data_IF_374538671163
#
_entry.id   IF_374538671163
#
_cell.length_a   1.000
_cell.length_b   1.000
_cell.length_c   1.000
_cell.angle_alpha   90.00
_cell.angle_beta   90.00
_cell.angle_gamma   90.00
#
_symmetry.space_group_name_H-M   'P 1'
#
loop_
_entity.id
_entity.type
_entity.pdbx_description
1 polymer ?
#
# COMPACT_ATOMS: atom_id res chain seq x y z
N UNK A 1 -18.02 22.23 41.43
CA UNK A 1 -18.60 20.90 42.02
C UNK A 1 -17.47 20.04 41.17
N UNK A 2 -17.11 18.70 41.39
CA UNK A 2 -16.62 17.56 40.36
C UNK A 2 -16.89 17.22 39.24
N UNK A 3 -16.19 17.14 38.62
CA UNK A 3 -15.30 16.04 38.16
C UNK A 3 -15.83 14.87 37.17
N UNK A 4 -14.79 14.69 36.51
CA UNK A 4 -15.04 12.65 35.71
C UNK A 4 -14.59 13.61 34.32
N UNK A 5 -13.90 13.08 33.20
CA UNK A 5 -12.73 11.52 33.50
C UNK A 5 -12.07 11.67 32.27
N UNK A 6 -11.06 10.72 32.11
CA UNK A 6 -9.74 10.15 31.69
C UNK A 6 -9.01 10.49 30.00
N UNK A 7 -8.36 10.58 29.18
CA UNK A 7 -6.92 10.01 30.11
C UNK A 7 -5.94 10.34 30.07
N UNK A 8 -5.12 9.72 31.27
CA UNK A 8 -3.55 9.96 31.21
C UNK A 8 -2.85 8.84 30.59
N UNK A 9 -1.18 8.67 30.12
CA UNK A 9 -0.51 7.54 29.97
C UNK A 9 0.91 8.68 30.22
N UNK A 10 1.20 8.57 31.40
CA UNK A 10 2.35 8.00 31.83
C UNK A 10 3.47 8.60 31.78
N UNK A 11 4.55 8.74 32.60
CA UNK A 11 5.98 8.18 32.75
C UNK A 11 6.46 9.10 34.21
N UNK A 12 6.30 8.77 35.16
CA UNK A 12 7.08 9.57 36.78
C UNK A 12 7.59 7.78 37.28
N UNK A 13 8.65 7.53 37.06
CA UNK A 13 9.97 6.84 37.46
C UNK A 13 10.88 7.69 37.82
N UNK A 14 10.96 8.18 39.22
CA UNK A 14 12.09 9.08 40.13
C UNK A 14 13.23 7.80 40.36
N UNK A 15 14.26 7.33 39.63
CA UNK A 15 15.69 7.15 39.99
C UNK A 15 16.98 7.58 39.07
N UNK A 16 17.44 8.50 39.89
CA UNK A 16 18.80 8.50 39.00
C UNK A 16 19.93 8.28 38.37
N UNK A 17 19.75 8.13 36.81
CA UNK A 17 20.61 7.81 36.07
C UNK A 17 20.52 9.05 34.70
N UNK A 18 21.53 9.76 34.60
CA UNK A 18 21.45 10.72 33.32
C UNK A 18 21.58 10.15 32.43
N UNK A 19 20.12 10.96 31.41
CA UNK A 19 20.22 10.69 30.28
C UNK A 19 19.24 12.12 29.61
N UNK A 20 19.71 12.72 28.73
CA UNK A 20 19.03 13.79 28.18
C UNK A 20 17.75 12.81 27.34
N UNK A 21 16.69 13.41 28.32
CA UNK A 21 15.13 13.17 27.83
C UNK A 21 15.02 14.75 26.66
N UNK A 22 15.61 14.90 26.03
CA UNK A 22 14.66 16.10 24.84
C UNK A 22 13.00 15.69 25.00
N UNK A 23 12.89 16.49 26.03
CA UNK A 23 11.10 17.24 26.15
C UNK A 23 11.36 17.57 24.61
N UNK A 24 10.34 17.07 23.71
CA UNK A 24 10.03 17.25 22.35
C UNK A 24 8.68 18.15 22.92
N UNK A 25 8.57 19.11 23.03
CA UNK A 25 7.40 20.16 23.13
C UNK A 25 6.87 20.47 21.56
N UNK A 26 5.84 19.58 21.75
CA UNK A 26 4.94 19.36 20.26
C UNK A 26 4.06 21.44 20.16
N UNK A 27 4.41 21.90 19.14
CA UNK A 27 3.81 23.28 18.82
C UNK A 27 2.49 23.09 18.43
N UNK A 28 1.71 23.82 19.16
CA UNK A 28 0.09 23.65 18.94
C UNK A 28 -0.11 24.14 17.71
N UNK A 29 -1.09 23.74 16.59
CA UNK A 29 -1.80 23.83 15.57
C UNK A 29 -2.83 24.37 15.34
N UNK A 30 -3.03 25.61 15.13
CA UNK A 30 -4.03 26.34 14.19
C UNK A 30 -4.84 25.88 13.01
N UNK A 31 -5.13 24.97 13.35
CA UNK A 31 -5.89 24.08 11.85
C UNK A 31 -6.97 24.87 11.03
N UNK A 32 -7.64 25.40 11.67
CA UNK A 32 -9.09 26.51 10.77
C UNK A 32 -8.13 27.44 10.10
N UNK A 33 -6.74 28.22 10.99
CA UNK A 33 -5.98 29.22 10.61
C UNK A 33 -5.36 28.66 8.55
N UNK A 34 -4.78 27.37 8.89
CA UNK A 34 -4.05 26.55 8.08
C UNK A 34 -5.13 26.43 6.80
N UNK A 35 -6.74 25.40 7.68
CA UNK A 35 -7.26 24.69 6.62
C UNK A 35 -8.95 25.16 7.00
N UNK A 36 -8.91 26.24 6.42
CA UNK A 36 -11.06 26.98 7.08
C UNK A 36 -11.59 26.32 6.44
N UNK A 37 -11.52 25.66 5.58
CA UNK A 37 -12.58 24.96 4.67
C UNK A 37 -12.18 23.96 4.58
N UNK A 38 -11.82 22.96 5.18
CA UNK A 38 -11.45 21.27 5.52
C UNK A 38 -11.65 20.42 6.81
N UNK A 39 -12.18 19.80 6.77
CA UNK A 39 -12.72 18.46 7.89
C UNK A 39 -10.82 17.70 7.51
N UNK A 40 -10.47 17.82 8.93
CA UNK A 40 -9.33 16.51 8.64
C UNK A 40 -9.68 15.38 9.27
N UNK A 41 -9.31 14.40 8.53
CA UNK A 41 -9.48 13.14 8.50
C UNK A 41 -8.37 12.12 9.24
N UNK A 42 -7.12 12.14 8.74
CA UNK A 42 -5.93 12.10 9.46
C UNK A 42 -4.71 12.77 9.36
N UNK A 43 -3.91 12.61 9.90
CA UNK A 43 -2.66 13.29 10.24
C UNK A 43 -1.37 12.44 10.73
N UNK A 44 -0.58 12.49 9.56
CA UNK A 44 0.95 11.60 9.83
C UNK A 44 2.10 12.43 10.51
N UNK A 45 3.17 11.73 11.16
CA UNK A 45 4.18 12.33 11.29
C UNK A 45 4.94 12.31 10.04
N UNK A 46 5.94 13.15 9.89
CA UNK A 46 6.81 13.13 8.33
C UNK A 46 8.19 13.64 8.81
N UNK A 47 9.13 13.20 8.95
CA UNK A 47 10.73 14.01 8.91
C UNK A 47 11.03 14.10 7.60
N UNK A 48 10.98 15.46 7.53
CA UNK A 48 11.37 16.45 6.40
C UNK A 48 12.78 16.83 6.31
N UNK A 49 13.13 17.10 7.71
CA UNK A 49 14.93 17.42 8.11
C UNK A 49 14.37 17.09 9.49
N UNK A 50 15.92 17.14 10.28
CA UNK A 50 16.09 17.10 11.12
C UNK A 50 15.34 17.97 12.47
N UNK A 51 15.73 19.09 12.07
CA UNK A 51 15.14 20.04 13.28
C UNK A 51 14.06 20.71 13.20
N UNK A 52 12.91 20.22 12.21
CA UNK A 52 11.56 20.46 11.84
C UNK A 52 10.40 19.64 12.48
N UNK A 53 9.98 19.95 13.15
CA UNK A 53 8.49 19.30 13.60
C UNK A 53 7.37 19.35 12.14
N UNK A 54 7.14 18.79 11.60
CA UNK A 54 6.02 18.23 10.07
C UNK A 54 5.04 16.72 10.05
N UNK A 55 4.09 17.61 9.57
CA UNK A 55 2.72 16.31 9.45
C UNK A 55 1.87 16.36 8.19
N UNK A 56 1.84 14.91 7.55
CA UNK A 56 0.77 15.27 6.76
C UNK A 56 -0.54 15.04 7.10
N UNK A 57 -1.07 16.33 5.97
CA UNK A 57 -2.44 16.26 6.75
C UNK A 57 -3.23 15.50 5.31
N UNK A 58 -4.67 15.05 5.74
CA UNK A 58 -5.14 14.43 5.10
C UNK A 58 -6.92 14.69 5.28
N UNK A 59 -7.55 15.34 4.21
CA UNK A 59 -9.15 16.06 4.89
C UNK A 59 -9.82 15.53 3.54
N UNK A 60 -11.30 16.28 4.07
CA UNK A 60 -12.25 16.46 2.84
C UNK A 60 -12.50 18.24 2.93
N UNK A 61 -12.70 18.59 1.75
CA UNK A 61 -13.78 19.97 1.85
C UNK A 61 -14.72 19.43 2.43
N UNK A 62 -15.59 21.20 3.55
CA UNK A 62 -16.72 21.39 3.98
C UNK A 62 -17.58 20.89 2.81
N UNK A 63 -18.44 20.61 2.36
CA UNK A 63 -19.50 20.86 1.76
C UNK A 63 -20.13 22.09 2.21
N UNK A 64 -20.13 23.18 1.26
CA UNK A 64 -20.97 24.58 1.32
C UNK A 64 -22.64 24.66 0.73
N UNK A 65 -23.30 24.00 1.36
CA UNK A 65 -24.89 23.46 1.28
C UNK A 65 -24.70 22.83 -0.65
N UNK A 66 -23.75 21.77 -0.60
CA UNK A 66 -23.70 21.22 -2.05
C UNK A 66 -23.96 19.60 -2.02
N UNK A 67 -24.58 18.69 -2.15
CA UNK A 67 -24.33 17.50 -2.41
C UNK A 67 -22.91 16.83 -2.73
N UNK A 68 -22.29 16.29 -1.61
CA UNK A 68 -21.12 15.28 -1.82
C UNK A 68 -20.02 15.61 -2.41
N UNK A 69 -19.33 16.72 -1.73
CA UNK A 69 -17.83 17.48 -2.16
C UNK A 69 -17.14 16.21 -2.13
N UNK A 70 -16.83 15.28 -3.01
CA UNK A 70 -15.70 14.12 -2.32
C UNK A 70 -14.56 14.40 -2.67
N UNK A 71 -14.24 16.01 -3.14
CA UNK A 71 -12.90 16.28 -3.31
C UNK A 71 -12.04 16.46 -1.65
N UNK A 72 -11.04 15.74 -1.68
CA UNK A 72 -10.07 15.84 -0.65
C UNK A 72 -8.89 16.58 -0.80
N UNK A 73 -8.20 16.89 0.15
CA UNK A 73 -6.62 17.02 0.03
C UNK A 73 -5.48 16.19 0.64
N UNK A 74 -4.33 16.49 -0.13
CA UNK A 74 -3.25 16.00 1.01
C UNK A 74 -2.58 17.24 0.67
N UNK A 75 -1.60 17.54 1.99
CA UNK A 75 -1.07 18.74 2.38
C UNK A 75 0.09 18.22 3.47
N UNK A 76 1.06 19.08 3.56
CA UNK A 76 1.99 18.50 4.25
C UNK A 76 2.38 20.39 5.11
N UNK A 77 2.46 20.39 6.28
CA UNK A 77 2.77 21.10 7.09
C UNK A 77 3.90 21.26 7.92
N UNK A 78 4.83 22.45 8.35
CA UNK A 78 6.21 22.12 8.97
C UNK A 78 6.03 23.71 9.73
N UNK A 79 6.65 23.20 11.19
CA UNK A 79 6.98 24.57 11.99
C UNK A 79 8.12 25.30 11.10
N UNK A 80 7.69 26.51 11.40
CA UNK A 80 8.92 27.86 10.88
C UNK A 80 9.36 28.27 12.33
N UNK A 81 10.32 27.91 12.90
CA UNK A 81 10.93 28.24 14.39
C UNK A 81 11.17 29.53 13.99
N UNK A 82 11.34 30.39 12.65
CA UNK A 82 12.27 32.01 12.78
C UNK A 82 10.10 32.71 12.81
N UNK A 83 9.53 32.66 12.13
CA UNK A 83 8.14 32.90 11.94
C UNK A 83 7.50 32.30 13.66
N UNK A 84 7.65 31.43 14.20
CA UNK A 84 7.14 30.65 15.17
C UNK A 84 5.32 30.18 14.58
N UNK A 85 5.33 30.12 13.90
CA UNK A 85 4.02 29.22 12.55
C UNK A 85 4.06 27.77 12.21
N UNK A 86 3.39 27.62 11.54
CA UNK A 86 3.33 26.87 10.55
C UNK A 86 2.50 26.88 9.56
N UNK A 87 3.74 26.77 8.59
CA UNK A 87 3.73 26.90 7.46
C UNK A 87 2.96 25.89 6.42
N UNK A 88 2.07 25.52 5.13
CA UNK A 88 1.96 24.59 3.90
C UNK A 88 3.20 24.75 3.15
N UNK A 89 3.93 23.58 3.18
CA UNK A 89 4.97 23.46 2.72
C UNK A 89 4.78 22.60 0.84
N UNK A 90 3.67 21.47 0.81
CA UNK A 90 3.17 20.93 0.01
C UNK A 90 1.45 20.75 0.16
N UNK A 91 0.46 20.63 -0.92
CA UNK A 91 -0.69 21.03 -0.73
C UNK A 91 -1.21 20.30 -2.66
N UNK A 92 -1.71 19.11 -2.33
CA UNK A 92 -2.42 18.63 -3.90
C UNK A 92 -3.79 18.79 -3.28
N UNK A 93 -5.06 19.24 -4.22
CA UNK A 93 -6.59 18.92 -4.18
C UNK A 93 -6.66 18.09 -4.96
N UNK A 94 -7.74 17.28 -4.77
CA UNK A 94 -8.21 15.99 -5.09
C UNK A 94 -7.14 15.31 -6.05
N UNK A 95 -6.04 14.51 -4.84
CA UNK A 95 -5.20 13.79 -5.01
C UNK A 95 -5.93 12.52 -5.87
N UNK A 96 -6.62 11.83 -5.19
CA UNK A 96 -7.82 10.78 -5.70
C UNK A 96 -8.43 10.45 -5.14
N UNK A 97 -9.43 9.60 -5.73
CA UNK A 97 -10.69 9.06 -4.78
C UNK A 97 -10.53 8.80 -3.43
N UNK A 98 -10.06 7.68 -3.10
CA UNK A 98 -9.76 7.39 -1.72
C UNK A 98 -8.25 7.43 -1.21
N UNK A 99 -7.35 8.74 -1.41
CA UNK A 99 -6.12 8.51 -1.07
C UNK A 99 -5.46 8.16 0.23
N UNK A 100 -5.21 6.94 -0.48
CA UNK A 100 -4.07 5.98 1.48
C UNK A 100 -2.91 6.54 1.32
N UNK A 101 -2.33 7.58 2.12
CA UNK A 101 -1.00 7.99 2.57
C UNK A 101 -0.53 7.15 3.33
N UNK A 102 0.85 6.70 2.76
CA UNK A 102 1.42 6.08 3.64
C UNK A 102 2.96 6.73 3.75
N UNK A 103 3.51 6.91 4.66
CA UNK A 103 5.30 7.27 4.89
C UNK A 103 5.97 6.67 5.12
N UNK A 104 7.58 6.60 3.74
CA UNK A 104 8.54 5.20 3.90
C UNK A 104 10.16 5.82 3.63
N UNK A 105 11.09 5.56 3.70
CA UNK A 105 12.28 5.84 3.63
C UNK A 105 12.69 5.18 2.46
N UNK A 106 12.48 5.13 1.17
CA UNK A 106 12.54 4.41 -0.25
C UNK A 106 14.38 5.12 -0.58
N UNK A 107 14.29 6.22 -0.29
CA UNK A 107 15.95 7.03 -0.42
C UNK A 107 17.04 6.50 0.61
N UNK A 108 16.97 6.07 1.64
CA UNK A 108 17.30 5.47 2.42
C UNK A 108 18.23 6.82 3.61
N UNK A 109 17.29 8.13 2.91
CA UNK A 109 17.80 9.14 3.68
C UNK A 109 17.30 9.53 5.20
N UNK A 110 17.60 10.77 5.40
CA UNK A 110 17.20 11.21 6.77
C UNK A 110 15.65 11.66 6.60
N UNK A 111 15.16 12.45 5.44
CA UNK A 111 14.24 13.19 4.84
C UNK A 111 13.06 11.97 4.59
N UNK A 112 12.33 11.77 4.77
CA UNK A 112 11.29 10.56 4.78
C UNK A 112 10.27 10.79 3.18
N UNK A 113 10.04 9.84 2.64
CA UNK A 113 8.65 10.34 1.51
C UNK A 113 7.36 9.89 1.81
N UNK A 114 6.74 10.71 1.04
CA UNK A 114 5.24 9.38 1.09
C UNK A 114 4.96 9.08 0.26
N UNK A 115 4.07 7.83 0.03
CA UNK A 115 3.48 7.58 -1.06
C UNK A 115 1.71 8.05 -0.73
N UNK A 116 1.62 8.55 -1.81
CA UNK A 116 -0.04 8.79 -2.04
C UNK A 116 -0.69 7.97 -3.07
N UNK A 117 -1.82 7.18 -2.74
CA UNK A 117 -1.99 5.70 -3.61
C UNK A 117 -3.69 5.83 -3.44
N UNK A 118 -4.33 5.46 -4.61
CA UNK A 118 -5.86 4.99 -4.37
C UNK A 118 -6.01 3.54 -5.45
N UNK A 119 -7.11 3.04 -5.28
CA UNK A 119 -7.46 1.77 -6.22
C UNK A 119 -9.00 1.99 -6.59
N UNK A 120 -8.94 2.09 -7.76
CA UNK A 120 -10.45 2.71 -8.93
C UNK A 120 -10.66 1.67 -9.91
N UNK A 121 -11.79 1.74 -9.94
CA UNK A 121 -12.94 0.95 -10.97
C UNK A 121 -12.89 -0.37 -10.69
N UNK A 122 -13.94 -1.62 -11.02
CA UNK A 122 -14.45 -2.79 -10.61
C UNK A 122 -12.94 -3.61 -10.83
N UNK A 123 -12.58 -3.31 -12.17
CA UNK A 123 -10.43 -4.04 -12.28
C UNK A 123 -9.45 -3.60 -10.83
N UNK A 124 -9.63 -2.44 -9.98
CA UNK A 124 -8.65 -2.67 -9.03
C UNK A 124 -7.55 -1.89 -9.80
N UNK A 125 -7.48 -0.86 -10.06
CA UNK A 125 -6.56 -0.71 -11.00
C UNK A 125 -5.72 0.71 -10.08
N UNK A 126 -4.90 0.48 -9.79
CA UNK A 126 -4.10 0.97 -8.88
C UNK A 126 -3.25 2.86 -9.34
N UNK A 127 -3.42 3.30 -9.06
CA UNK A 127 -2.54 4.54 -8.79
C UNK A 127 -1.79 5.07 -7.63
N UNK A 128 -0.60 5.47 -7.88
CA UNK A 128 0.60 6.02 -6.72
C UNK A 128 1.24 7.47 -7.46
N UNK A 129 1.56 8.01 -6.39
CA UNK A 129 2.98 9.03 -6.77
C UNK A 129 3.86 9.08 -5.45
N UNK A 130 4.88 8.89 -5.56
CA UNK A 130 6.21 8.93 -4.65
C UNK A 130 6.09 10.31 -4.74
N UNK A 131 6.40 10.75 -3.41
CA UNK A 131 6.03 12.27 -2.90
C UNK A 131 7.90 12.39 -2.11
N UNK A 132 8.64 13.74 -2.39
CA UNK A 132 9.95 13.40 -1.45
C UNK A 132 10.35 14.88 -1.11
N UNK A 133 11.40 15.38 -0.22
CA UNK A 133 11.37 16.80 0.19
C UNK A 133 12.60 16.59 -0.49
N UNK A 134 13.24 17.26 -1.63
CA UNK A 134 14.01 17.39 -2.31
C UNK A 134 14.51 18.82 -2.78
N UNK A 135 15.92 19.10 -2.52
CA UNK A 135 16.37 20.85 -2.95
C UNK A 135 15.22 21.81 -2.01
N UNK A 136 15.26 21.79 -0.88
CA UNK A 136 14.21 22.45 -0.20
C UNK A 136 12.43 22.51 -0.36
N UNK A 137 12.21 21.82 -1.69
CA UNK A 137 10.65 21.68 -2.28
C UNK A 137 10.22 20.33 -2.20
N UNK A 138 8.95 19.73 -2.07
CA UNK A 138 8.44 18.49 -2.19
C UNK A 138 8.13 18.09 -3.63
N UNK A 139 8.94 17.08 -4.47
CA UNK A 139 8.51 17.13 -5.60
C UNK A 139 8.25 15.58 -5.80
N UNK A 140 7.32 15.00 -7.28
CA UNK A 140 7.14 13.70 -7.58
C UNK A 140 8.36 13.35 -7.52
N UNK A 141 8.69 12.16 -6.83
CA UNK A 141 9.98 11.38 -7.61
C UNK A 141 9.85 10.29 -8.65
N UNK A 142 8.34 9.79 -8.48
CA UNK A 142 7.42 8.34 -9.21
C UNK A 142 6.14 8.68 -9.48
N UNK A 143 5.47 8.16 -10.28
CA UNK A 143 4.15 8.48 -11.01
C UNK A 143 3.88 7.48 -10.96
N UNK A 144 2.76 6.30 -10.97
CA UNK A 144 2.64 4.93 -11.62
C UNK A 144 1.20 5.27 -12.05
N UNK A 145 0.56 4.64 -12.92
CA UNK A 145 -1.16 4.51 -13.28
C UNK A 145 -1.59 3.29 -14.01
N UNK A 146 -2.75 3.09 -13.61
CA UNK A 146 -3.51 2.44 -13.94
C UNK A 146 -3.27 0.81 -14.15
N UNK A 147 -2.60 0.34 -12.96
CA UNK A 147 -1.80 -0.69 -12.90
C UNK A 147 -3.07 -1.83 -12.33
N UNK A 148 -3.35 -2.63 -13.42
CA UNK A 148 -4.86 -3.75 -13.23
C UNK A 148 -4.38 -4.29 -12.07
N UNK A 149 -5.06 -4.56 -11.52
CA UNK A 149 -5.36 -5.39 -10.38
C UNK A 149 -4.01 -5.22 -9.21
N UNK A 150 -3.91 -4.18 -9.13
CA UNK A 150 -2.74 -3.13 -8.77
C UNK A 150 -2.39 -3.02 -7.56
N UNK A 151 -0.97 -3.52 -6.69
CA UNK A 151 -0.91 -3.19 -5.37
C UNK A 151 0.23 -3.12 -5.31
N UNK A 152 0.65 -2.25 -3.94
CA UNK A 152 1.94 -2.41 -3.76
C UNK A 152 2.97 -2.70 -2.32
N UNK A 153 3.87 -2.89 -1.89
CA UNK A 153 4.58 -3.39 -0.61
C UNK A 153 6.10 -2.51 -0.95
N UNK A 154 6.24 -2.43 0.52
CA UNK A 154 7.37 -2.34 0.81
C UNK A 154 8.29 -2.93 1.10
N UNK A 155 9.33 -3.20 0.57
CA UNK A 155 10.53 -4.26 1.01
C UNK A 155 11.24 -3.65 2.45
N UNK A 156 11.80 -4.67 3.72
CA UNK A 156 12.77 -4.12 4.27
C UNK A 156 14.07 -3.20 4.10
N UNK A 157 14.45 -3.54 2.50
CA UNK A 157 15.56 -2.58 1.74
C UNK A 157 15.21 -1.10 1.62
N UNK A 158 13.91 -1.12 1.81
CA UNK A 158 13.09 0.32 1.30
C UNK A 158 13.06 0.32 -0.20
N UNK A 159 12.81 -1.10 -1.18
CA UNK A 159 12.05 -0.79 -2.11
C UNK A 159 10.91 -0.82 -2.36
N UNK A 160 10.08 -0.76 -3.21
CA UNK A 160 8.88 -0.97 -3.84
C UNK A 160 8.60 -2.08 -4.64
N UNK A 161 8.14 -3.41 -3.92
CA UNK A 161 7.72 -4.07 -5.16
C UNK A 161 5.72 -4.05 -5.54
N UNK A 162 5.83 -3.23 -6.59
CA UNK A 162 4.49 -3.83 -7.53
C UNK A 162 4.11 -4.18 -7.87
N UNK A 163 3.22 -4.65 -7.55
CA UNK A 163 2.09 -6.26 -8.61
C UNK A 163 0.77 -5.92 -9.45
N UNK A 164 1.21 -6.67 -10.46
CA UNK A 164 -0.08 -6.18 -11.22
C UNK A 164 -0.56 -7.68 -11.69
N UNK A 165 -1.91 -8.29 -11.03
CA UNK A 165 -2.42 -9.63 -11.11
C UNK A 165 -0.42 -9.92 -10.14
N UNK A 166 -0.19 -11.45 -10.54
CA UNK A 166 0.79 -12.40 -10.37
C UNK A 166 2.17 -11.66 -10.81
N UNK A 167 2.33 -10.64 -11.81
CA UNK A 167 3.26 -9.79 -12.25
C UNK A 167 3.98 -9.00 -11.43
N UNK A 168 5.32 -9.09 -10.83
CA UNK A 168 6.04 -7.83 -9.89
C UNK A 168 6.95 -7.64 -10.54
N UNK A 169 7.01 -6.24 -10.39
CA UNK A 169 7.75 -4.96 -10.68
C UNK A 169 8.78 -4.58 -9.26
N UNK A 170 10.39 -4.43 -9.17
CA UNK A 170 10.87 -4.20 -8.41
C UNK A 170 11.05 -2.58 -8.82
N UNK A 171 11.43 -1.76 -7.81
CA UNK A 171 11.46 -0.62 -7.70
C UNK A 171 12.16 -0.22 -6.27
N UNK A 172 13.25 0.63 -6.95
CA UNK A 172 14.39 0.84 -6.08
C UNK A 172 15.11 2.45 -6.41
N UNK A 173 15.36 2.59 -5.21
CA UNK A 173 16.08 4.49 -5.79
C UNK A 173 17.69 3.93 -5.76
N UNK A 174 18.40 4.95 -7.26
CA UNK A 174 19.56 4.80 -6.85
C UNK A 174 20.10 5.93 -7.88
N UNK A 175 21.18 6.45 -6.96
CA UNK A 175 21.97 7.43 -7.81
C UNK A 175 21.65 8.61 -7.84
N UNK A 176 20.39 8.74 -8.09
CA UNK A 176 19.28 10.28 -7.83
C UNK A 176 17.88 9.69 -8.89
N UNK A 177 17.58 8.47 -8.86
CA UNK A 177 16.04 7.96 -9.63
C UNK A 177 15.48 7.37 -9.18
N UNK A 178 14.36 6.68 -9.24
CA UNK A 178 14.02 5.60 -9.51
C UNK A 178 13.79 4.27 -10.58
N UNK A 179 14.62 3.23 -10.12
CA UNK A 179 15.21 2.55 -11.22
C UNK A 179 13.91 0.97 -10.86
N UNK A 180 13.40 0.85 -12.87
CA UNK A 180 12.23 0.21 -12.43
C UNK A 180 12.39 -0.80 -13.17
N UNK A 181 12.38 -2.30 -12.33
CA UNK A 181 12.27 -3.47 -13.49
C UNK A 181 11.24 -4.51 -12.88
N UNK A 182 10.82 -5.17 -14.16
CA UNK A 182 9.71 -6.27 -14.22
C UNK A 182 10.80 -7.55 -13.89
N UNK A 183 9.85 -8.35 -13.05
CA UNK A 183 10.84 -9.31 -12.49
C UNK A 183 10.01 -10.67 -13.25
N UNK A 184 11.33 -12.00 -13.90
CA UNK A 184 10.59 -12.78 -14.47
C UNK A 184 10.13 -13.69 -13.66
N UNK A 185 9.95 -13.35 -12.73
CA UNK A 185 9.06 -14.52 -11.88
C UNK A 185 8.48 -14.11 -10.50
N UNK A 186 7.39 -13.93 -9.90
CA UNK A 186 6.18 -13.45 -8.69
C UNK A 186 7.13 -13.40 -7.92
N UNK A 187 7.31 -12.77 -6.70
CA UNK A 187 7.69 -12.89 -5.42
C UNK A 187 6.97 -13.19 -4.65
N UNK A 188 6.80 -14.91 -4.39
CA UNK A 188 5.72 -15.33 -3.17
C UNK A 188 6.69 -16.28 -2.44
N UNK A 189 5.86 -15.85 -1.16
CA UNK A 189 5.87 -16.27 0.39
C UNK A 189 6.36 -17.78 0.30
N UNK A 190 7.86 -18.19 1.14
CA UNK A 190 7.79 -19.88 0.80
C UNK A 190 6.55 -20.11 1.94
N UNK A 191 6.51 -21.99 1.30
CA UNK A 191 5.94 -22.40 1.65
C UNK A 191 5.96 -24.07 2.33
N UNK A 192 5.64 -24.64 3.43
CA UNK A 192 5.87 -25.82 3.70
C UNK A 192 6.02 -27.15 2.99
N UNK A 193 7.04 -27.74 3.14
CA UNK A 193 7.27 -29.39 2.46
C UNK A 193 6.37 -30.04 1.84
N UNK A 194 4.87 -29.88 2.52
CA UNK A 194 3.40 -30.61 2.51
C UNK A 194 2.73 -29.62 1.81
N UNK A 195 2.95 -28.06 1.49
CA UNK A 195 2.01 -27.40 0.54
C UNK A 195 2.46 -27.04 -0.63
N UNK A 196 1.91 -27.15 -1.73
CA UNK A 196 1.96 -27.36 -3.26
C UNK A 196 1.55 -25.61 -3.94
N UNK A 197 3.02 -25.30 -4.32
CA UNK A 197 2.96 -24.73 -5.70
C UNK A 197 3.00 -24.89 -6.89
N UNK A 198 1.83 -24.24 -7.86
CA UNK A 198 1.68 -24.40 -8.94
C UNK A 198 2.31 -23.43 -9.78
N UNK A 199 3.23 -23.25 -10.43
CA UNK A 199 3.84 -22.53 -11.31
C UNK A 199 3.16 -22.43 -12.60
N UNK A 200 3.12 -21.68 -13.46
CA UNK A 200 2.50 -21.24 -14.64
C UNK A 200 2.96 -20.26 -15.55
N UNK A 201 2.74 -20.34 -16.50
CA UNK A 201 2.85 -18.99 -17.39
C UNK A 201 1.87 -18.93 -18.33
N UNK A 202 1.35 -17.49 -19.00
CA UNK A 202 0.67 -16.83 -20.15
C UNK A 202 1.59 -16.61 -21.01
N UNK A 203 1.45 -17.46 -22.53
CA UNK A 203 1.76 -16.65 -23.62
C UNK A 203 1.37 -15.30 -24.41
N UNK A 204 1.77 -14.89 -25.53
CA UNK A 204 1.29 -13.61 -26.28
C UNK A 204 -0.02 -13.86 -26.84
N UNK A 205 -0.36 -15.59 -27.03
CA UNK A 205 -1.58 -15.93 -27.80
C UNK A 205 -2.19 -16.37 -26.51
N UNK A 206 -2.37 -15.83 -25.39
CA UNK A 206 -3.16 -16.20 -24.32
C UNK A 206 -3.18 -17.48 -23.43
N UNK A 207 -2.23 -18.20 -24.10
CA UNK A 207 -2.51 -20.12 -23.28
C UNK A 207 -1.93 -19.79 -22.60
N UNK A 208 -2.53 -20.03 -21.42
CA UNK A 208 -2.19 -20.86 -19.72
C UNK A 208 -1.39 -22.29 -19.89
N UNK A 209 -0.26 -22.04 -19.90
CA UNK A 209 0.63 -23.61 -19.26
C UNK A 209 0.86 -23.60 -17.96
N UNK A 210 0.16 -24.83 -17.41
CA UNK A 210 0.18 -24.96 -16.05
C UNK A 210 0.46 -26.85 -16.27
N UNK A 211 1.30 -27.39 -15.15
CA UNK A 211 1.44 -28.67 -14.78
C UNK A 211 0.47 -29.44 -14.38
N UNK A 212 -0.78 -28.97 -13.77
CA UNK A 212 -1.93 -29.79 -13.69
C UNK A 212 -3.05 -28.90 -13.32
N UNK A 213 -4.30 -29.18 -13.93
CA UNK A 213 -5.41 -28.58 -13.58
C UNK A 213 -6.43 -29.34 -12.32
N UNK A 214 -5.75 -30.33 -11.82
CA UNK A 214 -6.47 -30.98 -10.89
C UNK A 214 -5.47 -30.99 -9.67
N UNK A 215 -5.96 -30.99 -8.58
CA UNK A 215 -5.38 -30.56 -7.19
C UNK A 215 -5.81 -31.45 -5.90
N UNK A 216 -4.83 -32.38 -5.45
CA UNK A 216 -5.96 -32.91 -3.95
C UNK A 216 -4.92 -31.88 -2.90
N UNK A 217 -5.69 -31.59 -1.70
CA UNK A 217 -5.01 -31.12 -0.79
C UNK A 217 -5.66 -31.63 0.45
N UNK A 218 -4.94 -31.67 1.74
CA UNK A 218 -5.62 -32.04 2.85
C UNK A 218 -5.60 -30.82 3.79
N UNK A 219 -6.68 -30.71 5.23
CA UNK A 219 -7.19 -29.80 5.67
C UNK A 219 -5.75 -29.24 6.52
N UNK A 220 -5.41 -27.81 6.17
CA UNK A 220 -4.79 -27.22 6.65
C UNK A 220 -2.93 -26.77 5.65
N UNK A 221 -2.94 -28.03 4.43
CA UNK A 221 -2.19 -27.51 3.50
C UNK A 221 -2.15 -26.34 2.53
N UNK A 222 -1.58 -25.93 1.79
CA UNK A 222 -1.47 -24.08 1.31
C UNK A 222 -1.31 -24.89 -0.42
N UNK A 223 -1.78 -24.40 -1.08
CA UNK A 223 -2.10 -23.78 -2.52
C UNK A 223 -1.80 -22.59 -2.98
N UNK A 224 -0.18 -22.89 -3.46
CA UNK A 224 0.12 -21.23 -4.16
C UNK A 224 0.42 -21.51 -5.60
N UNK A 225 -0.51 -20.82 -6.38
CA UNK A 225 0.47 -20.51 -7.65
C UNK A 225 1.56 -19.38 -7.91
N UNK A 226 2.19 -19.58 -8.71
CA UNK A 226 3.26 -18.84 -8.91
C UNK A 226 3.57 -18.30 -10.78
N UNK A 227 3.27 -16.64 -10.92
CA UNK A 227 3.56 -16.66 -12.01
C UNK A 227 5.11 -16.53 -12.21
N UNK A 228 5.66 -17.42 -13.78
CA UNK A 228 6.93 -17.30 -14.24
C UNK A 228 7.37 -17.30 -14.94
N UNK A 229 6.55 -16.49 -15.87
CA UNK A 229 7.02 -14.92 -17.14
C UNK A 229 6.33 -13.45 -17.09
N UNK A 230 6.88 -12.57 -17.35
CA UNK A 230 6.00 -11.70 -17.79
C UNK A 230 5.65 -11.77 -19.16
N UNK A 231 4.11 -10.55 -19.06
CA UNK A 231 3.59 -10.46 -20.31
C UNK A 231 1.99 -10.08 -20.27
N UNK A 232 1.16 -11.01 -21.20
CA UNK A 232 -0.37 -10.69 -20.77
C UNK A 232 -0.17 -11.03 -19.47
N UNK A 233 -1.33 -9.72 -19.28
CA UNK A 233 -1.72 -9.73 -17.41
C UNK A 233 -3.11 -11.09 -17.21
N UNK A 234 -3.63 -11.39 -15.94
CA UNK A 234 -4.17 -11.87 -15.47
C UNK A 234 -4.94 -11.77 -14.45
N UNK A 235 -6.72 -12.10 -14.77
CA UNK A 235 -7.10 -11.98 -13.58
C UNK A 235 -7.27 -13.64 -12.53
N UNK A 236 -6.94 -13.84 -11.60
CA UNK A 236 -7.55 -15.25 -10.77
C UNK A 236 -8.48 -14.93 -10.23
N UNK A 237 -9.81 -15.47 -10.22
CA UNK A 237 -11.09 -15.96 -9.67
C UNK A 237 -10.87 -17.35 -8.91
N UNK A 238 -11.54 -16.79 -7.50
CA UNK A 238 -11.54 -18.10 -6.57
C UNK A 238 -13.19 -18.39 -5.98
N UNK A 239 -13.10 -19.73 -6.06
CA UNK A 239 -14.49 -20.16 -5.39
C UNK A 239 -14.93 -19.83 -4.43
N UNK A 240 -16.03 -19.31 -4.25
CA UNK A 240 -16.91 -18.60 -2.89
C UNK A 240 -17.45 -19.66 -1.69
N UNK A 241 -17.03 -20.85 -1.80
CA UNK A 241 -17.72 -21.68 -1.12
C UNK A 241 -16.88 -21.87 0.54
N UNK A 242 -16.29 -21.47 0.54
CA UNK A 242 -15.57 -20.93 2.72
C UNK A 242 -14.76 -22.52 2.21
N UNK A 243 -13.72 -23.37 1.08
CA UNK A 243 -13.76 -24.48 1.93
C UNK A 243 -11.99 -24.19 1.73
N UNK A 244 -11.59 -22.76 1.10
CA UNK A 244 -9.88 -21.87 1.16
C UNK A 244 -10.56 -20.65 2.22
N UNK A 245 -9.57 -20.89 2.72
CA UNK A 245 -8.79 -19.21 3.36
C UNK A 245 -8.02 -18.49 2.14
N UNK A 246 -8.34 -17.24 2.19
CA UNK A 246 -7.62 -16.33 1.11
C UNK A 246 -6.50 -15.57 1.82
N UNK A 247 -4.94 -15.90 1.59
CA UNK A 247 -4.53 -15.19 1.91
C UNK A 247 -3.37 -14.19 0.22
N UNK A 248 -2.21 -13.11 0.84
CA UNK A 248 -1.94 -12.46 -0.11
C UNK A 248 -1.45 -13.28 -1.00
N UNK A 249 -0.45 -14.65 -0.75
CA UNK A 249 0.54 -15.24 -1.71
C UNK A 249 0.20 -16.42 -1.55
N UNK A 250 -1.18 -16.92 -0.82
CA UNK A 250 -1.44 -18.30 -1.10
C UNK A 250 -3.02 -18.34 -0.25
N UNK A 251 -3.77 -19.79 -0.78
CA UNK A 251 -5.09 -20.23 -0.15
C UNK A 251 -4.61 -21.20 0.88
N UNK A 252 -5.53 -21.36 1.69
CA UNK A 252 -4.92 -22.44 2.63
C UNK A 252 -6.39 -23.74 3.18
N UNK A 253 -6.70 -24.68 2.83
CA UNK A 253 -7.23 -25.34 2.54
C UNK A 253 -7.96 -25.11 4.42
N UNK A 254 -9.00 -25.23 4.28
CA UNK A 254 -10.07 -24.88 6.04
C UNK A 254 -11.16 -25.75 6.49
N UNK A 255 -11.84 -26.59 5.28
CA UNK A 255 -12.48 -27.84 5.59
C UNK A 255 -12.20 -29.11 4.64
N UNK A 256 -12.96 -30.24 4.57
CA UNK A 256 -13.13 -30.88 3.27
C UNK A 256 -14.13 -30.31 2.54
N UNK A 257 -14.32 -30.50 1.07
CA UNK A 257 -14.91 -30.43 -0.36
C UNK A 257 -14.32 -30.02 -1.82
N UNK A 258 -14.97 -29.85 -2.58
CA UNK A 258 -14.34 -29.43 -3.72
C UNK A 258 -14.68 -28.00 -3.74
N UNK A 259 -13.70 -27.64 -4.41
CA UNK A 259 -13.66 -25.82 -4.88
C UNK A 259 -12.83 -25.65 -6.05
N UNK A 260 -12.85 -24.79 -6.81
CA UNK A 260 -11.79 -24.38 -7.99
C UNK A 260 -10.84 -22.74 -7.90
N UNK A 261 -10.49 -22.78 -8.84
CA UNK A 261 -9.10 -21.28 -9.18
C UNK A 261 -9.25 -21.17 -10.53
N UNK A 262 -10.06 -20.06 -10.92
CA UNK A 262 -9.68 -20.07 -12.35
C UNK A 262 -8.96 -19.38 -12.61
N UNK A 263 -7.77 -18.87 -13.62
CA UNK A 263 -7.30 -17.99 -14.10
C UNK A 263 -7.67 -17.21 -15.51
N UNK A 264 -7.52 -16.24 -16.12
CA UNK A 264 -8.05 -15.68 -17.10
C UNK A 264 -7.19 -14.85 -17.71
N UNK A 265 -6.48 -14.68 -18.86
CA UNK A 265 -5.53 -14.17 -19.59
C UNK A 265 -6.45 -12.68 -19.70
N UNK A 266 -5.16 -11.96 -19.99
CA UNK A 266 -5.57 -10.70 -19.79
C UNK A 266 -6.76 -9.57 -18.96
N UNK A 267 -7.13 -11.33 -17.98
CA UNK A 267 -8.40 -10.67 -17.16
C UNK A 267 -9.90 -10.66 -17.85
N UNK A 268 -9.83 -10.89 -18.69
CA UNK A 268 -11.28 -10.91 -19.53
C UNK A 268 -10.99 -11.75 -20.75
N UNK A 269 -10.06 -12.37 -20.99
CA UNK A 269 -10.35 -13.58 -21.86
C UNK A 269 -11.01 -15.29 -20.91
N UNK A 270 -12.39 -14.93 -21.03
CA UNK A 270 -13.13 -16.62 -20.98
C UNK A 270 -12.93 -17.56 -21.69
N UNK A 271 -12.19 -17.35 -22.99
CA UNK A 271 -12.15 -18.51 -23.89
C UNK A 271 -10.91 -19.37 -23.53
N UNK A 272 -9.96 -18.21 -23.46
CA UNK A 272 -8.66 -19.26 -23.14
C UNK A 272 -8.57 -19.12 -21.39
N UNK A 273 -9.66 -18.72 -20.83
CA UNK A 273 -9.22 -19.65 -19.07
C UNK A 273 -9.10 -20.95 -19.12
N UNK A 274 -8.57 -21.13 -17.40
CA UNK A 274 -8.07 -22.28 -17.13
C UNK A 274 -8.47 -22.52 -15.74
N UNK A 275 -9.55 -23.64 -15.35
CA UNK A 275 -9.74 -23.50 -14.21
C UNK A 275 -9.30 -24.93 -13.42
N UNK A 276 -8.54 -24.88 -12.58
CA UNK A 276 -7.77 -25.60 -11.70
C UNK A 276 -8.97 -26.11 -10.53
N UNK A 277 -9.20 -27.75 -10.53
CA UNK A 277 -9.80 -27.68 -9.59
C UNK A 277 -9.27 -28.57 -8.49
N UNK A 278 -9.68 -28.55 -7.23
CA UNK A 278 -9.34 -28.55 -6.19
C UNK A 278 -10.35 -29.55 -4.96
N UNK A 279 -9.94 -30.38 -4.78
CA UNK A 279 -10.19 -31.56 -4.04
C UNK A 279 -9.73 -31.45 -2.31
N UNK A 280 -10.57 -31.42 -1.44
CA UNK A 280 -9.89 -31.16 0.00
C UNK A 280 -10.51 -32.19 0.63
N UNK A 281 -9.46 -33.09 1.20
CA UNK A 281 -9.86 -34.27 2.31
C UNK A 281 -9.56 -34.24 3.75
#
# INVERSE_FOLDING_TARGET
MLINLRKIIYFIFIINIFSNCSIIYAHDINYKELFPNICITEQKNINITNDNEAYIIIGNYIPNNMSYSTSRIVSVISFNKKSNKWDKIYYESNPYWYPKVNVVNLLNSKSQQFIISDIQGSGGFLTYKVIGYVDNNFKTLLERKDIFQGNYTITPNNEIIESMGHQDTLIKWHKNMFSIKKLDQEIVSPIGKNDIRLKYTIDDNHHINIPTTNIHLKVGQKLQLQRINTGVTERILYSNNKTLLFKKDYVQAIKPGNTYITIIPDGYDSDNQVIINVNIS
#
